data_IF_628889577985
#
_entry.id   IF_628889577985
#
_cell.length_a   1.000
_cell.length_b   1.000
_cell.length_c   1.000
_cell.angle_alpha   90.00
_cell.angle_beta   90.00
_cell.angle_gamma   90.00
#
_symmetry.space_group_name_H-M   'P 1'
#
loop_
_entity.id
_entity.type
_entity.pdbx_description
1 polymer ?
#
# COMPACT_ATOMS: atom_id res chain seq x y z
N UNK A 1 -34.39 -9.71 64.59
CA UNK A 1 -34.07 -9.45 63.21
C UNK A 1 -32.76 -9.36 62.73
N UNK A 2 -32.97 -10.20 61.77
CA UNK A 2 -31.78 -10.87 60.64
C UNK A 2 -31.79 -10.17 59.78
N UNK A 3 -30.38 -9.74 60.15
CA UNK A 3 -29.20 -8.76 58.98
C UNK A 3 -29.07 -9.27 57.84
N UNK A 4 -29.80 -9.13 56.08
CA UNK A 4 -29.05 -9.59 55.38
C UNK A 4 -27.94 -9.22 54.52
N UNK A 5 -26.98 -9.16 54.63
CA UNK A 5 -25.95 -8.34 54.36
C UNK A 5 -25.77 -8.97 52.27
N UNK A 6 -25.97 -7.77 51.88
CA UNK A 6 -26.08 -8.07 50.53
C UNK A 6 -23.66 -7.36 50.44
N UNK A 7 -23.33 -8.48 49.94
CA UNK A 7 -22.22 -8.01 49.14
C UNK A 7 -22.40 -7.80 47.58
N UNK A 8 -21.73 -6.85 47.07
CA UNK A 8 -21.94 -6.93 45.69
C UNK A 8 -19.92 -7.43 45.16
N UNK A 9 -20.30 -8.58 44.73
CA UNK A 9 -19.13 -9.66 44.10
C UNK A 9 -18.74 -8.42 42.85
N UNK A 10 -17.50 -8.27 42.47
CA UNK A 10 -17.26 -7.98 41.36
C UNK A 10 -16.46 -9.21 40.53
N UNK A 11 -17.06 -9.23 40.28
CA UNK A 11 -16.27 -10.74 38.73
C UNK A 11 -14.88 -10.22 38.08
N UNK A 12 -14.13 -9.89 38.41
CA UNK A 12 -12.52 -9.75 37.97
C UNK A 12 -11.96 -10.93 37.77
N UNK A 13 -11.15 -11.26 36.99
CA UNK A 13 -10.22 -11.79 36.26
C UNK A 13 -9.08 -11.62 36.70
N UNK A 14 -8.32 -11.86 38.36
CA UNK A 14 -6.94 -11.90 38.17
C UNK A 14 -6.40 -13.21 37.69
N UNK A 15 -5.28 -13.16 37.04
CA UNK A 15 -3.78 -14.34 37.04
C UNK A 15 -2.78 -14.06 37.04
N UNK A 16 -2.25 -14.94 37.99
CA UNK A 16 -0.99 -14.16 38.82
C UNK A 16 -0.87 -12.76 39.73
N UNK A 17 -2.24 -12.62 39.92
CA UNK A 17 -2.36 -11.27 40.64
C UNK A 17 -3.44 -11.32 41.71
N UNK A 18 -3.27 -11.28 43.11
CA UNK A 18 -4.25 -11.41 44.16
C UNK A 18 -4.93 -9.53 44.65
N UNK A 19 -4.67 -8.64 43.60
CA UNK A 19 -5.21 -7.58 43.79
C UNK A 19 -5.13 -6.83 42.12
N UNK A 20 -6.54 -7.31 41.15
CA UNK A 20 -6.49 -6.84 40.35
C UNK A 20 -7.00 -5.64 40.51
N UNK A 21 -6.23 -4.77 39.12
CA UNK A 21 -6.54 -3.47 39.02
C UNK A 21 -8.17 -3.51 38.61
N UNK A 22 -8.92 -2.21 39.60
CA UNK A 22 -10.13 -2.36 39.97
C UNK A 22 -10.71 -1.82 38.39
N UNK A 23 -10.32 -0.92 37.39
CA UNK A 23 -10.54 -0.65 35.91
C UNK A 23 -10.79 -1.71 34.90
N UNK A 24 -10.23 -2.92 35.35
CA UNK A 24 -9.98 -4.08 34.57
C UNK A 24 -11.25 -5.23 34.33
N UNK A 25 -11.60 -5.92 33.35
CA UNK A 25 -12.46 -6.99 34.22
C UNK A 25 -11.63 -8.55 33.86
N UNK A 26 -10.41 -7.85 33.35
CA UNK A 26 -9.25 -9.18 33.36
C UNK A 26 -7.81 -8.43 33.49
N UNK A 27 -7.44 -9.04 35.21
CA UNK A 27 -5.67 -8.21 34.77
C UNK A 27 -4.81 -9.81 34.94
N UNK A 28 -3.82 -9.71 33.91
CA UNK A 28 -2.74 -10.74 34.15
C UNK A 28 -1.33 -9.86 34.59
N UNK A 29 -0.97 -10.87 35.69
CA UNK A 29 0.46 -10.13 35.84
C UNK A 29 1.23 -11.02 35.81
N UNK A 30 2.44 -11.07 34.71
CA UNK A 30 4.08 -11.79 34.95
C UNK A 30 4.80 -11.36 34.50
N UNK A 31 6.12 -11.73 34.75
CA UNK A 31 7.42 -11.53 34.60
C UNK A 31 7.96 -12.71 34.04
N UNK A 32 7.57 -13.41 33.39
CA UNK A 32 8.04 -14.48 33.11
C UNK A 32 7.00 -15.53 31.84
N UNK A 33 5.90 -14.79 31.53
CA UNK A 33 5.15 -15.46 30.34
C UNK A 33 4.20 -14.13 30.07
N UNK A 34 3.73 -14.61 28.76
CA UNK A 34 2.95 -13.66 27.88
C UNK A 34 1.47 -14.16 27.71
N UNK A 35 0.69 -13.86 26.79
CA UNK A 35 -0.50 -14.26 26.61
C UNK A 35 -0.35 -14.45 25.23
N UNK A 36 -0.73 -15.81 24.89
CA UNK A 36 -1.19 -16.39 23.36
C UNK A 36 -2.57 -16.23 23.35
N UNK A 37 -2.74 -15.35 22.08
CA UNK A 37 -3.73 -15.20 21.58
C UNK A 37 -4.57 -16.00 20.54
N UNK A 38 -5.41 -16.04 19.88
CA UNK A 38 -6.06 -16.75 18.59
C UNK A 38 -5.12 -16.24 17.34
N UNK A 39 -4.43 -17.57 16.52
CA UNK A 39 -3.83 -17.77 15.80
C UNK A 39 -4.18 -18.28 14.18
N UNK A 40 -4.75 -16.92 13.59
CA UNK A 40 -5.20 -17.37 12.00
C UNK A 40 -4.08 -17.12 10.79
N UNK A 41 -4.72 -18.21 9.81
CA UNK A 41 -3.99 -17.34 8.04
C UNK A 41 -5.09 -16.20 7.94
N UNK A 42 -4.60 -15.39 6.59
CA UNK A 42 -5.21 -14.78 6.27
C UNK A 42 -7.11 -15.74 5.70
N UNK A 43 -6.72 -17.17 5.32
CA UNK A 43 -7.89 -17.81 4.59
C UNK A 43 -9.04 -18.26 6.08
N UNK A 44 -7.91 -18.30 7.36
CA UNK A 44 -8.98 -18.51 8.14
C UNK A 44 -9.84 -17.33 8.30
N UNK A 45 -8.75 -16.43 9.22
CA UNK A 45 -9.22 -15.51 9.07
C UNK A 45 -10.59 -14.38 7.92
N UNK A 46 -10.28 -14.94 7.02
CA UNK A 46 -11.36 -14.10 5.86
C UNK A 46 -12.47 -15.59 5.54
N UNK A 47 -12.39 -16.48 5.74
CA UNK A 47 -13.60 -17.36 5.92
C UNK A 47 -14.11 -17.69 7.04
N UNK A 48 -13.95 -17.40 8.26
CA UNK A 48 -14.57 -18.21 9.59
C UNK A 48 -14.60 -16.52 10.68
N UNK A 49 -14.21 -15.60 10.28
CA UNK A 49 -14.32 -14.46 10.78
C UNK A 49 -15.27 -13.32 9.79
N UNK A 50 -14.09 -12.67 9.13
CA UNK A 50 -14.21 -11.39 8.14
C UNK A 50 -13.55 -11.53 7.18
N UNK A 51 -14.05 -11.55 5.64
CA UNK A 51 -12.64 -10.88 4.72
C UNK A 51 -12.89 -9.20 4.87
N UNK A 52 -12.01 -8.98 4.07
CA UNK A 52 -11.01 -7.28 4.08
C UNK A 52 -11.76 -7.00 2.45
N UNK A 53 -12.29 -8.00 1.63
CA UNK A 53 -12.31 -7.71 0.64
C UNK A 53 -13.69 -6.43 0.30
N UNK A 54 -13.40 -5.50 -0.36
CA UNK A 54 -14.63 -4.27 0.08
C UNK A 54 -15.63 -4.95 -1.08
N UNK A 55 -14.57 -5.76 -2.63
CA UNK A 55 -15.67 -5.75 -3.33
C UNK A 55 -16.28 -6.85 -3.77
N UNK A 56 -16.24 -8.01 -2.29
CA UNK A 56 -17.16 -9.16 -1.92
C UNK A 56 -18.61 -8.44 -1.62
N UNK A 57 -19.56 -9.22 -1.78
CA UNK A 57 -21.05 -8.54 -1.23
C UNK A 57 -21.26 -9.25 0.17
N UNK A 58 -21.32 -8.78 1.55
CA UNK A 58 -21.28 -7.34 1.76
C UNK A 58 -20.10 -6.62 1.62
N UNK A 59 -20.24 -5.34 1.62
CA UNK A 59 -18.87 -4.36 1.30
C UNK A 59 -17.96 -4.99 1.95
N UNK A 60 -17.71 -5.37 3.15
CA UNK A 60 -16.99 -5.99 3.84
C UNK A 60 -17.02 -7.64 3.61
N UNK A 61 -17.28 -8.25 2.47
CA UNK A 61 -16.84 -9.93 2.86
C UNK A 61 -17.72 -10.32 3.64
N UNK A 62 -17.53 -11.91 3.51
CA UNK A 62 -18.13 -12.80 4.54
C UNK A 62 -17.70 -11.86 5.92
N UNK A 63 -19.22 -11.91 6.77
CA UNK A 63 -18.65 -11.18 8.19
C UNK A 63 -19.11 -12.64 9.47
N UNK A 64 -19.10 -13.21 10.15
CA UNK A 64 -19.45 -13.72 11.32
C UNK A 64 -20.39 -13.11 11.89
N UNK A 65 -21.99 -13.21 11.79
CA UNK A 65 -22.59 -12.38 13.02
C UNK A 65 -22.41 -12.17 14.11
N UNK A 66 -21.34 -13.31 14.72
CA UNK A 66 -21.29 -12.89 16.27
C UNK A 66 -19.62 -12.27 16.24
N UNK A 67 -19.28 -11.48 15.13
CA UNK A 67 -17.67 -11.19 14.78
C UNK A 67 -18.08 -9.71 15.90
N UNK A 68 -17.58 -9.38 17.21
CA UNK A 68 -17.81 -8.04 17.54
C UNK A 68 -16.17 -7.34 17.41
N UNK A 69 -16.60 -5.82 17.29
CA UNK A 69 -15.96 -4.96 17.02
C UNK A 69 -14.60 -5.04 17.96
N UNK A 70 -13.58 -5.10 17.86
CA UNK A 70 -12.05 -5.00 18.80
C UNK A 70 -11.82 -7.08 19.02
N UNK A 71 -12.28 -7.71 18.48
CA UNK A 71 -11.81 -8.78 18.13
C UNK A 71 -10.46 -9.18 18.16
N UNK A 72 -9.24 -9.46 18.43
CA UNK A 72 -7.84 -9.53 18.31
C UNK A 72 -7.59 -10.78 17.61
N UNK A 73 -6.85 -11.34 16.77
CA UNK A 73 -6.26 -12.12 16.38
C UNK A 73 -4.59 -11.90 15.91
N UNK A 74 -3.94 -12.81 16.20
CA UNK A 74 -2.39 -12.97 15.10
C UNK A 74 -2.31 -13.81 14.10
N UNK A 75 -2.32 -12.96 12.89
CA UNK A 75 -2.41 -13.19 11.42
C UNK A 75 -1.09 -14.01 11.30
N UNK A 76 -1.03 -15.06 10.97
CA UNK A 76 0.32 -15.73 10.73
C UNK A 76 0.90 -15.94 9.20
N UNK A 77 0.00 -15.41 8.68
CA UNK A 77 0.30 -14.78 6.87
C UNK A 77 1.00 -13.60 7.17
N UNK A 78 0.50 -12.91 7.83
CA UNK A 78 0.88 -11.96 7.83
C UNK A 78 2.58 -11.25 8.61
N UNK A 79 2.08 -12.12 9.88
CA UNK A 79 2.66 -11.92 11.20
C UNK A 79 2.66 -10.90 12.25
N UNK A 80 1.28 -10.36 11.84
CA UNK A 80 1.20 -9.55 13.15
C UNK A 80 -0.18 -9.48 13.92
N UNK A 81 0.22 -8.69 14.77
CA UNK A 81 -1.65 -8.74 15.64
C UNK A 81 -2.64 -7.45 14.63
N UNK A 82 -3.65 -8.47 14.79
CA UNK A 82 -5.03 -7.22 13.93
C UNK A 82 -6.34 -7.31 14.88
N UNK A 83 -7.09 -6.07 14.65
CA UNK A 83 -7.94 -6.32 15.37
C UNK A 83 -9.39 -5.95 14.79
N UNK A 84 -10.48 -5.77 14.65
CA UNK A 84 -11.57 -6.27 13.84
C UNK A 84 -12.18 -4.32 14.71
N UNK A 85 -12.32 -3.86 13.41
CA UNK A 85 -12.68 -2.69 13.26
C UNK A 85 -14.21 -2.15 13.84
N UNK A 86 -15.13 -3.36 13.02
CA UNK A 86 -16.44 -3.30 12.41
C UNK A 86 -16.43 -3.75 11.43
N UNK A 87 -15.49 -3.20 10.30
CA UNK A 87 -15.92 -3.03 9.38
C UNK A 87 -14.55 -3.67 8.50
N UNK A 88 -13.30 -3.57 8.98
CA UNK A 88 -11.87 -4.01 8.68
C UNK A 88 -11.29 -4.59 9.18
N UNK A 89 -10.51 -5.70 9.20
CA UNK A 89 -9.16 -6.08 9.83
C UNK A 89 -8.10 -4.78 9.74
N UNK A 90 -7.80 -4.24 10.74
CA UNK A 90 -6.63 -3.38 11.01
C UNK A 90 -5.45 -3.83 11.92
N UNK A 91 -4.59 -3.75 11.68
CA UNK A 91 -3.66 -3.72 12.44
C UNK A 91 -3.05 -2.96 13.32
N UNK A 92 -2.90 -3.62 14.64
CA UNK A 92 -2.54 -3.13 16.23
C UNK A 92 -1.43 -2.26 16.36
N UNK A 93 -0.13 -3.14 16.00
CA UNK A 93 0.81 -2.07 15.68
C UNK A 93 1.08 -1.36 14.36
N UNK A 94 1.63 -0.41 14.02
CA UNK A 94 2.09 0.03 13.18
C UNK A 94 3.55 -0.08 13.44
N UNK A 95 4.41 -0.83 12.89
CA UNK A 95 5.89 -1.06 13.41
C UNK A 95 6.40 0.57 12.81
N UNK A 96 6.81 1.15 13.76
CA UNK A 96 6.98 2.23 13.55
C UNK A 96 9.13 1.41 14.06
N UNK A 97 9.38 1.31 12.29
CA UNK A 97 10.90 1.26 12.11
C UNK A 97 11.54 2.04 12.51
N UNK A 98 12.12 1.94 13.53
CA UNK A 98 12.77 3.12 14.17
C UNK A 98 14.65 2.59 13.63
N UNK A 99 14.37 1.59 12.95
CA UNK A 99 15.64 0.96 12.52
C UNK A 99 16.10 1.35 11.19
N UNK A 100 15.49 1.25 10.56
CA UNK A 100 16.40 1.78 9.13
C UNK A 100 15.55 2.86 8.42
N UNK A 101 16.32 3.86 8.41
CA UNK A 101 15.94 5.31 7.37
C UNK A 101 15.63 5.06 6.38
N UNK A 102 15.76 3.78 5.62
CA UNK A 102 15.44 3.81 3.80
C UNK A 102 14.38 2.89 3.53
N UNK A 103 13.63 2.42 4.49
CA UNK A 103 12.61 1.28 4.60
C UNK A 103 10.93 1.79 3.87
N UNK A 104 11.34 3.44 4.07
CA UNK A 104 10.59 4.42 3.29
C UNK A 104 11.02 4.79 2.09
N UNK A 105 11.98 4.55 1.04
CA UNK A 105 12.16 5.00 -0.34
C UNK A 105 12.62 3.46 -0.66
N UNK A 106 11.64 3.51 -2.29
CA UNK A 106 12.02 2.08 -3.25
C UNK A 106 12.22 2.80 -4.41
N UNK A 107 13.13 2.62 -4.97
CA UNK A 107 13.11 3.05 -6.59
C UNK A 107 13.21 2.04 -7.80
N UNK A 108 12.15 1.72 -8.53
CA UNK A 108 12.40 0.58 -8.97
C UNK A 108 12.33 1.21 -11.07
N UNK A 109 13.28 0.19 -11.33
CA UNK A 109 14.11 0.57 -12.90
C UNK A 109 14.01 -0.59 -13.53
N UNK A 110 13.94 -0.35 -14.85
CA UNK A 110 14.38 -2.13 -15.69
C UNK A 110 15.82 -2.28 -15.62
N UNK A 111 15.10 -3.17 -15.52
CA UNK A 111 17.20 -4.31 -14.94
C UNK A 111 18.25 -4.17 -16.29
N UNK A 112 19.22 -4.88 -15.91
CA UNK A 112 20.20 -5.42 -17.11
C UNK A 112 19.46 -6.19 -18.35
N UNK A 113 19.76 -5.65 -19.10
CA UNK A 113 18.86 -6.17 -20.29
C UNK A 113 17.41 -6.26 -20.67
N UNK A 114 16.77 -5.11 -19.66
CA UNK A 114 15.31 -4.66 -19.78
C UNK A 114 14.93 -3.34 -20.43
N UNK A 115 14.46 -3.24 -21.03
CA UNK A 115 13.48 -2.44 -21.87
C UNK A 115 13.03 -1.04 -21.30
N UNK A 116 13.36 -0.13 -20.62
CA UNK A 116 12.44 0.84 -20.41
C UNK A 116 11.52 1.17 -21.02
N UNK A 117 9.94 1.28 -20.35
CA UNK A 117 8.37 1.33 -20.63
C UNK A 117 8.95 3.09 -21.77
N UNK A 118 8.56 2.41 -23.12
CA UNK A 118 8.60 3.87 -23.96
C UNK A 118 6.98 3.55 -24.50
N UNK A 119 6.52 4.72 -24.94
CA UNK A 119 5.36 5.20 -25.17
C UNK A 119 5.02 6.21 -26.50
N UNK A 120 4.48 6.28 -27.71
CA UNK A 120 3.98 7.12 -28.35
C UNK A 120 3.12 7.65 -27.92
N UNK A 121 2.90 8.84 -27.30
CA UNK A 121 1.66 9.65 -27.23
C UNK A 121 0.89 10.26 -28.69
N UNK A 122 -0.15 9.97 -28.54
CA UNK A 122 -0.51 10.70 -29.93
C UNK A 122 -1.73 12.48 -29.48
N UNK A 123 -1.54 12.81 -30.01
CA UNK A 123 -2.47 14.32 -29.81
C UNK A 123 -3.34 14.73 -31.31
N UNK A 124 -4.15 15.50 -30.79
CA UNK A 124 -4.81 16.41 -32.24
C UNK A 124 -5.37 17.29 -31.71
N UNK A 125 -4.82 18.17 -32.27
CA UNK A 125 -5.31 19.93 -32.06
C UNK A 125 -4.89 20.40 -30.46
N UNK A 126 -3.96 20.38 -29.94
CA UNK A 126 -4.23 20.71 -28.64
C UNK A 126 -5.19 19.89 -27.26
N UNK A 127 -5.82 18.89 -27.72
CA UNK A 127 -6.25 17.93 -27.05
C UNK A 127 -5.98 16.62 -26.54
N UNK A 128 -5.53 16.77 -24.92
CA UNK A 128 -5.24 15.11 -24.90
C UNK A 128 -5.71 13.99 -25.00
N UNK A 129 -4.98 13.27 -26.18
CA UNK A 129 -4.89 12.02 -27.06
C UNK A 129 -5.68 11.02 -25.78
N UNK A 130 -5.39 9.86 -26.40
CA UNK A 130 -5.56 8.30 -25.86
C UNK A 130 -4.76 8.29 -25.05
N UNK A 131 -5.23 7.96 -23.74
CA UNK A 131 -4.17 7.64 -22.39
C UNK A 131 -3.55 6.43 -22.66
N UNK A 132 -2.47 5.83 -22.73
CA UNK A 132 -1.48 4.87 -22.74
C UNK A 132 -1.21 4.47 -21.26
N UNK A 133 -0.97 2.99 -21.22
CA UNK A 133 -0.55 2.29 -19.71
C UNK A 133 0.76 2.09 -20.09
N UNK A 134 1.40 2.42 -19.06
CA UNK A 134 3.29 2.42 -18.75
C UNK A 134 2.87 0.54 -18.35
N UNK A 135 3.78 -0.17 -18.91
CA UNK A 135 4.41 -1.34 -18.67
C UNK A 135 5.29 -1.59 -18.36
N UNK A 136 5.84 -1.96 -17.36
CA UNK A 136 7.22 -2.40 -16.65
C UNK A 136 7.02 -3.87 -17.62
N UNK A 137 8.49 -4.33 -18.36
CA UNK A 137 8.82 -5.90 -18.08
C UNK A 137 9.89 -5.92 -17.71
N UNK A 138 10.02 -7.25 -17.16
CA UNK A 138 11.16 -8.48 -16.54
C UNK A 138 12.23 -8.02 -17.62
N UNK A 139 13.71 -8.08 -16.65
CA UNK A 139 14.23 -8.21 -15.55
C UNK A 139 13.45 -6.36 -14.69
N UNK A 140 13.02 -6.23 -13.66
CA UNK A 140 13.03 -5.07 -12.89
C UNK A 140 14.50 -5.01 -11.86
N UNK A 141 15.15 -3.62 -11.68
CA UNK A 141 16.10 -3.36 -10.80
C UNK A 141 15.88 -3.00 -9.32
N UNK A 142 15.41 -2.80 -8.38
CA UNK A 142 15.22 -2.42 -7.36
C UNK A 142 15.98 -1.68 -6.49
N UNK A 143 15.88 -0.64 -5.69
CA UNK A 143 17.16 0.62 -4.62
C UNK A 143 16.41 1.09 -3.81
N UNK A 144 16.84 0.82 -2.74
CA UNK A 144 17.60 -0.14 -2.01
C UNK A 144 17.75 -1.83 -2.60
N UNK A 145 18.86 -2.58 -3.36
CA UNK A 145 18.47 -4.27 -3.26
C UNK A 145 17.88 -4.56 -2.45
N UNK A 146 16.76 -6.01 -2.13
CA UNK A 146 16.25 -6.28 -0.93
C UNK A 146 17.24 -7.43 -0.42
N UNK A 147 18.53 -7.67 -1.12
CA UNK A 147 19.28 -8.69 -0.51
C UNK A 147 20.75 -8.13 -0.25
N UNK A 148 20.87 -6.81 -0.15
CA UNK A 148 22.07 -6.13 0.40
C UNK A 148 22.16 -5.03 0.75
N UNK A 149 21.16 -4.29 0.83
CA UNK A 149 21.08 -2.97 1.60
C UNK A 149 19.98 -2.62 2.23
N UNK A 150 19.19 -3.71 2.52
CA UNK A 150 18.27 -3.97 3.50
C UNK A 150 18.64 -4.64 4.91
N UNK A 151 19.20 -4.13 6.04
CA UNK A 151 19.61 -4.31 7.18
C UNK A 151 18.14 -5.83 7.75
N UNK A 152 17.26 -5.17 6.80
CA UNK A 152 15.89 -5.89 7.73
C UNK A 152 15.06 -6.59 6.48
N UNK A 153 15.67 -7.54 6.06
CA UNK A 153 15.33 -8.44 5.14
C UNK A 153 14.59 -9.74 5.91
N UNK A 154 14.32 -9.76 6.77
CA UNK A 154 13.97 -10.44 7.98
C UNK A 154 12.02 -9.74 8.61
N UNK A 155 12.33 -8.85 8.46
CA UNK A 155 11.09 -7.82 8.80
C UNK A 155 10.02 -8.32 7.68
N UNK A 156 8.77 -9.02 8.21
CA UNK A 156 8.23 -9.02 7.08
C UNK A 156 7.65 -7.88 6.42
N UNK A 157 8.31 -6.80 6.14
CA UNK A 157 7.44 -5.32 6.12
C UNK A 157 7.31 -5.29 4.62
N UNK A 158 6.36 -4.33 5.03
CA UNK A 158 5.97 -4.34 3.47
C UNK A 158 6.89 -3.49 2.57
N UNK A 159 7.81 -3.01 2.67
CA UNK A 159 8.85 -2.45 2.26
C UNK A 159 9.75 -3.55 1.38
N UNK A 160 9.17 -5.11 1.39
CA UNK A 160 9.58 -5.84 0.64
C UNK A 160 9.16 -5.35 -0.68
N UNK A 161 10.42 -5.04 -1.49
CA UNK A 161 10.46 -4.09 -3.21
C UNK A 161 10.04 -5.31 -3.95
N UNK A 162 10.09 -6.57 -3.87
CA UNK A 162 9.24 -7.31 -5.04
C UNK A 162 7.77 -6.79 -4.83
N UNK A 163 7.25 -6.53 -3.72
CA UNK A 163 5.21 -6.14 -3.94
C UNK A 163 5.09 -5.10 -4.63
N UNK A 164 6.46 -4.24 -4.45
CA UNK A 164 5.88 -2.30 -5.20
C UNK A 164 5.06 -2.49 -6.51
N UNK A 165 5.49 -3.32 -7.15
CA UNK A 165 5.04 -3.85 -8.80
C UNK A 165 5.31 -5.22 -9.13
N UNK A 166 3.53 -5.54 -9.60
CA UNK A 166 3.21 -6.70 -9.91
C UNK A 166 2.42 -6.93 -10.91
N UNK A 167 2.03 -8.32 -11.54
CA UNK A 167 1.84 -8.72 -12.69
C UNK A 167 2.25 -8.80 -13.72
N UNK A 168 1.67 -8.93 -15.18
CA UNK A 168 2.66 -9.74 -16.23
C UNK A 168 1.66 -9.27 -17.26
N UNK A 169 0.27 -8.63 -16.98
CA UNK A 169 -0.42 -8.17 -18.08
C UNK A 169 -0.76 -7.12 -18.13
N UNK A 170 -1.67 -6.12 -18.99
CA UNK A 170 -2.07 -4.92 -19.01
C UNK A 170 -2.96 -4.58 -17.69
N UNK A 171 -3.92 -5.52 -17.96
CA UNK A 171 -4.89 -5.81 -16.62
C UNK A 171 -4.51 -6.17 -14.62
N UNK A 172 -3.71 -6.67 -14.74
CA UNK A 172 -3.13 -7.13 -13.77
C UNK A 172 -1.75 -6.09 -12.96
N UNK A 173 -1.00 -5.57 -13.37
CA UNK A 173 0.11 -4.72 -13.38
C UNK A 173 -0.69 -3.72 -12.69
N UNK A 174 0.31 -3.51 -11.30
CA UNK A 174 -0.06 -2.77 -10.27
C UNK A 174 0.97 -2.02 -9.64
N UNK A 175 1.05 -1.04 -9.30
CA UNK A 175 1.84 0.07 -8.38
C UNK A 175 1.35 -0.51 -7.25
N UNK A 176 1.88 -0.79 -5.85
CA UNK A 176 1.67 -1.49 -4.57
C UNK A 176 2.06 -0.40 -3.77
N UNK A 177 1.09 -0.26 -2.62
CA UNK A 177 1.55 0.95 -1.16
C UNK A 177 2.09 -0.34 -0.54
N UNK A 178 2.89 0.07 0.52
CA UNK A 178 2.56 -0.97 1.87
C UNK A 178 1.53 -1.56 1.98
N UNK A 179 2.28 -2.45 3.26
CA UNK A 179 0.72 -3.03 4.61
C UNK A 179 0.03 -1.97 5.49
N UNK A 180 0.86 -0.61 5.60
CA UNK A 180 0.55 -0.04 6.59
C UNK A 180 -0.27 0.45 6.20
N UNK A 181 -1.82 0.16 6.57
CA UNK A 181 -3.10 1.04 6.34
C UNK A 181 -3.16 2.55 6.91
N UNK A 182 -3.24 3.74 5.85
CA UNK A 182 -3.78 4.96 6.07
C UNK A 182 -2.13 5.54 6.23
N UNK A 183 -0.69 4.59 5.53
CA UNK A 183 0.04 5.53 5.60
C UNK A 183 0.52 6.15 4.01
N UNK A 184 0.59 7.66 4.67
CA UNK A 184 0.82 8.40 3.10
C UNK A 184 2.04 7.96 2.32
N UNK A 185 2.23 7.78 1.03
CA UNK A 185 3.06 7.52 -0.28
C UNK A 185 3.07 8.45 -1.12
N UNK A 186 4.16 8.74 -1.09
CA UNK A 186 5.01 9.90 -2.47
C UNK A 186 5.41 9.27 -3.73
N UNK A 187 5.17 8.88 -4.39
CA UNK A 187 5.51 8.50 -5.73
C UNK A 187 6.19 9.34 -6.69
N UNK A 188 7.23 9.53 -7.33
CA UNK A 188 8.01 10.32 -8.15
C UNK A 188 8.96 9.33 -9.26
N UNK A 189 7.96 9.73 -10.00
CA UNK A 189 8.05 9.06 -11.28
C UNK A 189 8.99 9.94 -12.78
N UNK A 190 9.87 9.80 -12.96
CA UNK A 190 10.80 10.51 -13.73
C UNK A 190 10.99 9.63 -15.05
N UNK A 191 10.60 10.52 -16.05
CA UNK A 191 10.79 10.19 -17.67
C UNK A 191 10.93 10.85 -18.54
N UNK A 192 11.69 10.38 -19.34
CA UNK A 192 12.76 11.73 -20.51
C UNK A 192 11.36 11.58 -21.54
N UNK A 193 11.12 12.61 -21.95
CA UNK A 193 10.25 13.25 -22.95
C UNK A 193 10.59 13.79 -24.54
N UNK A 194 10.17 13.26 -25.60
CA UNK A 194 10.74 14.02 -26.93
C UNK A 194 9.61 14.72 -27.42
N UNK A 195 9.37 15.79 -27.15
CA UNK A 195 8.33 16.35 -28.52
C UNK A 195 8.11 16.10 -30.00
N UNK A 196 7.09 15.93 -30.52
CA UNK A 196 7.45 15.70 -31.53
C UNK A 196 6.90 17.08 -32.74
N UNK A 197 6.55 17.78 -32.09
CA UNK A 197 6.22 19.56 -32.30
C UNK A 197 7.06 20.54 -31.77
N UNK A 198 7.23 21.37 -32.62
CA UNK A 198 7.95 23.28 -32.05
C UNK A 198 6.77 23.17 -31.17
N UNK A 199 5.77 23.32 -31.17
CA UNK A 199 4.33 23.83 -30.22
C UNK A 199 4.62 23.23 -28.78
N UNK A 200 4.49 24.57 -28.11
CA UNK A 200 4.24 24.25 -26.51
C UNK A 200 3.29 23.25 -26.47
N UNK A 201 3.58 22.19 -24.88
CA UNK A 201 2.14 21.50 -24.99
C UNK A 201 2.37 20.82 -23.61
N UNK A 202 1.46 19.78 -22.90
CA UNK A 202 2.40 19.12 -21.66
C UNK A 202 1.59 17.59 -21.97
N UNK A 203 2.45 16.83 -21.04
CA UNK A 203 1.95 14.97 -20.93
C UNK A 203 1.62 15.10 -19.80
N UNK A 204 0.49 14.53 -19.40
CA UNK A 204 -0.42 14.18 -18.16
C UNK A 204 -0.44 13.17 -17.99
N UNK A 205 0.19 12.62 -16.52
CA UNK A 205 0.42 11.48 -15.93
C UNK A 205 -0.54 10.80 -15.12
N UNK A 206 -1.11 9.62 -14.78
CA UNK A 206 -2.52 9.54 -14.21
C UNK A 206 -2.18 8.37 -13.73
N UNK A 207 -2.08 8.09 -12.23
CA UNK A 207 -1.98 7.35 -11.57
C UNK A 207 -3.00 7.01 -10.75
N UNK A 208 -3.76 5.72 -11.95
CA UNK A 208 -5.15 5.33 -11.52
C UNK A 208 -5.76 4.11 -10.70
N UNK A 209 -6.58 3.88 -9.71
CA UNK A 209 -6.37 2.58 -9.04
C UNK A 209 -7.95 2.07 -9.83
N UNK A 210 -7.94 0.95 -10.74
CA UNK A 210 -8.75 0.42 -11.32
C UNK A 210 -10.27 0.14 -10.49
N UNK A 211 -10.01 -0.33 -9.01
CA UNK A 211 -10.37 -1.36 -8.60
C UNK A 211 -11.16 0.23 -7.51
N UNK A 212 -10.48 1.39 -6.97
CA UNK A 212 -11.39 2.08 -6.22
C UNK A 212 -11.93 3.30 -7.53
N UNK A 213 -11.53 3.15 -8.92
CA UNK A 213 -12.06 4.69 -9.21
C UNK A 213 -10.84 5.47 -9.01
N UNK A 214 -9.77 5.54 -7.87
CA UNK A 214 -9.60 6.78 -7.68
C UNK A 214 -8.36 6.84 -8.61
N UNK A 215 -8.00 8.22 -8.75
CA UNK A 215 -7.31 8.91 -10.10
C UNK A 215 -6.89 10.06 -9.52
N UNK A 216 -5.92 9.79 -9.48
CA UNK A 216 -4.83 11.29 -9.82
C UNK A 216 -3.94 11.66 -10.56
N UNK A 217 -3.78 12.86 -11.10
CA UNK A 217 -3.29 13.57 -12.25
C UNK A 217 -2.38 14.41 -11.85
N UNK A 218 -0.85 14.46 -12.47
CA UNK A 218 0.40 15.13 -12.74
C UNK A 218 0.56 16.00 -14.29
N UNK A 219 0.89 17.09 -14.30
CA UNK A 219 1.01 17.70 -15.47
C UNK A 219 2.71 18.20 -15.57
N UNK A 220 3.35 17.93 -16.32
CA UNK A 220 4.75 18.12 -17.29
C UNK A 220 4.70 18.98 -18.44
N UNK A 221 4.70 20.26 -18.21
CA UNK A 221 4.65 21.27 -19.37
C UNK A 221 6.30 20.76 -20.66
N UNK A 222 5.77 20.70 -21.57
CA UNK A 222 6.73 21.19 -22.88
C UNK A 222 7.01 22.46 -23.57
N UNK A 223 7.70 23.33 -23.25
CA UNK A 223 7.95 24.34 -23.80
C UNK A 223 8.34 24.54 -25.27
N UNK A 224 8.01 25.97 -26.27
CA UNK A 224 8.11 25.64 -27.56
C UNK A 224 9.26 25.13 -27.67
N UNK A 225 9.92 24.86 -29.22
CA UNK A 225 10.61 25.17 -30.02
C UNK A 225 11.78 23.60 -29.45
N UNK A 226 10.84 22.85 -28.61
CA UNK A 226 11.44 21.63 -28.12
C UNK A 226 11.48 20.10 -28.86
N UNK A 227 11.07 20.26 -30.38
CA UNK A 227 10.56 18.87 -31.36
C UNK A 227 11.81 18.41 -31.43
N UNK A 228 12.24 17.17 -30.92
CA UNK A 228 12.95 15.96 -30.91
C UNK A 228 13.74 16.18 -30.08
N UNK A 229 14.02 17.08 -28.58
CA UNK A 229 14.79 17.70 -27.81
C UNK A 229 14.16 16.52 -26.63
N UNK A 230 15.32 15.86 -26.08
CA UNK A 230 15.01 14.58 -24.83
C UNK A 230 14.61 15.71 -23.71
N UNK A 231 13.94 15.53 -23.11
CA UNK A 231 14.08 16.24 -21.53
C UNK A 231 13.54 15.18 -20.75
N UNK A 232 13.84 15.52 -19.78
CA UNK A 232 13.84 14.63 -18.42
C UNK A 232 12.81 15.71 -17.22
N UNK A 233 11.56 14.81 -17.01
CA UNK A 233 10.55 15.61 -16.41
C UNK A 233 10.42 15.12 -15.20
N UNK A 234 9.37 15.11 -14.27
CA UNK A 234 8.99 14.43 -12.82
C UNK A 234 7.70 14.91 -12.61
N UNK A 235 7.41 13.67 -12.47
CA UNK A 235 5.97 13.47 -11.82
C UNK A 235 5.80 13.16 -10.21
N UNK A 236 5.04 13.69 -9.42
CA UNK A 236 4.77 13.33 -7.97
C UNK A 236 2.98 13.21 -7.78
N UNK A 237 2.87 12.10 -6.86
CA UNK A 237 1.39 11.85 -6.72
C UNK A 237 1.63 11.59 -5.07
N UNK A 238 0.39 11.82 -4.39
CA UNK A 238 0.36 11.81 -3.13
C UNK A 238 -0.68 10.29 -2.85
N UNK A 239 -0.38 9.33 -2.11
CA UNK A 239 -1.13 8.51 -2.01
C UNK A 239 -1.66 8.25 -0.40
N UNK A 240 -2.66 7.33 -0.57
CA UNK A 240 -3.05 7.15 1.13
C UNK A 240 -3.23 5.35 1.23
N UNK A 241 -2.22 4.56 1.84
CA UNK A 241 -2.53 3.14 1.85
C UNK A 241 -3.50 2.37 1.67
N UNK A 242 -4.68 1.88 1.26
CA UNK A 242 -6.20 1.42 1.70
C UNK A 242 -5.85 -0.25 1.60
N UNK A 243 -7.40 -0.70 1.60
CA UNK A 243 -7.10 -1.92 1.09
C UNK A 243 -7.41 -2.37 -0.28
N UNK A 244 -7.10 -1.52 -1.40
CA UNK A 244 -7.35 -1.22 -2.27
C UNK A 244 -6.10 -1.34 -3.01
N UNK A 245 -4.90 -0.60 -2.58
CA UNK A 245 -4.09 -0.35 -2.45
C UNK A 245 -2.78 -1.13 -2.50
N UNK A 246 -2.76 -2.04 -1.14
CA UNK A 246 -1.73 -2.84 -0.61
C UNK A 246 -1.73 -4.15 -1.63
N UNK A 247 -0.62 -4.83 -0.88
CA UNK A 247 0.16 -5.73 -1.32
C UNK A 247 -1.01 -7.28 -1.37
N UNK A 248 -1.18 -7.63 -0.02
CA UNK A 248 -2.16 -8.49 0.24
C UNK A 248 -3.41 -8.72 -0.26
N UNK A 249 -4.12 -7.50 -0.30
CA UNK A 249 -5.48 -7.95 -1.52
C UNK A 249 -5.07 -7.90 -2.45
N UNK A 250 -3.87 -7.70 -3.91
CA UNK A 250 -3.84 -7.89 -5.10
C UNK A 250 -3.69 -6.77 -5.79
N UNK A 251 -4.37 -5.41 -5.14
CA UNK A 251 -4.99 -4.50 -5.82
C UNK A 251 -3.77 -3.38 -5.80
N UNK A 252 -3.65 -2.10 -6.30
CA UNK A 252 -2.74 -0.97 -6.76
C UNK A 252 -3.13 -0.31 -7.76
N UNK A 253 -2.20 0.66 -7.92
CA UNK A 253 -2.10 1.72 -9.56
C UNK A 253 -1.91 0.98 -10.30
N UNK A 254 -2.35 1.75 -11.45
CA UNK A 254 -2.16 1.69 -12.66
C UNK A 254 -1.65 2.85 -13.08
N UNK A 255 -0.31 3.10 -13.67
CA UNK A 255 0.53 4.87 -14.43
C UNK A 255 0.04 4.33 -15.92
N UNK A 256 -0.63 5.41 -16.25
CA UNK A 256 -1.22 6.22 -17.70
C UNK A 256 -0.86 7.48 -17.87
N UNK A 257 -0.23 7.57 -19.26
CA UNK A 257 0.25 8.92 -19.90
C UNK A 257 -0.42 8.88 -21.10
N UNK A 258 -0.80 10.45 -21.31
CA UNK A 258 -1.27 11.31 -22.19
C UNK A 258 -0.98 12.80 -22.28
N UNK A 259 -1.11 13.26 -23.76
CA UNK A 259 -0.29 14.72 -23.99
C UNK A 259 -1.21 15.14 -24.92
N UNK A 260 -1.37 16.52 -24.81
CA UNK A 260 -1.78 17.48 -25.94
C UNK A 260 -1.34 17.84 -26.75
N UNK A 261 0.01 17.11 -27.62
CA UNK A 261 0.64 17.05 -28.57
C UNK A 261 1.19 15.62 -28.76
N UNK A 262 1.97 15.24 -29.97
CA UNK A 262 2.43 14.52 -30.40
C UNK A 262 3.75 14.40 -29.34
N UNK A 263 3.65 13.27 -28.59
CA UNK A 263 5.06 12.91 -27.83
C UNK A 263 5.66 11.20 -27.65
N UNK A 264 7.16 11.19 -27.70
CA UNK A 264 7.52 10.29 -27.12
C UNK A 264 8.13 9.92 -25.78
N UNK A 265 7.44 9.43 -25.25
CA UNK A 265 7.49 9.29 -23.40
C UNK A 265 8.34 7.87 -23.36
N UNK A 266 9.64 7.97 -22.51
CA UNK A 266 9.96 6.61 -21.87
C UNK A 266 10.61 6.89 -20.42
N UNK A 267 9.29 5.99 -19.87
CA UNK A 267 9.56 5.85 -18.21
C UNK A 267 10.68 5.51 -18.06
N UNK A 268 11.94 6.55 -17.01
CA UNK A 268 13.02 5.95 -16.38
C UNK A 268 13.04 5.71 -15.14
N UNK A 269 12.02 5.62 -14.36
CA UNK A 269 12.15 5.02 -12.88
C UNK A 269 10.61 5.53 -12.51
N UNK A 270 10.52 4.61 -11.44
CA UNK A 270 9.49 5.28 -10.66
C UNK A 270 9.79 4.86 -8.71
N UNK A 271 9.91 5.87 -8.09
CA UNK A 271 10.59 5.69 -6.60
C UNK A 271 8.86 6.02 -5.79
N UNK A 272 8.61 5.04 -4.99
CA UNK A 272 7.75 5.11 -3.91
C UNK A 272 8.58 5.74 -2.28
N UNK A 273 8.12 6.61 -1.78
CA UNK A 273 8.84 7.70 -0.82
C UNK A 273 7.77 6.77 0.12
N UNK A 274 7.65 6.47 1.39
CA UNK A 274 6.86 6.53 2.66
C UNK A 274 7.18 7.32 3.71
N UNK A 275 6.10 8.14 3.86
CA UNK A 275 5.68 8.88 4.84
C UNK A 275 5.15 8.41 6.58
N UNK A 276 6.46 7.96 7.32
CA UNK A 276 5.87 8.11 8.12
C UNK A 276 4.94 8.69 8.98
N UNK A 277 3.61 8.30 9.65
CA UNK A 277 3.03 8.61 10.55
C UNK A 277 3.84 8.57 11.85
N UNK A 278 3.85 9.24 12.57
CA UNK A 278 4.45 9.39 13.99
C UNK A 278 2.92 9.19 14.63
#
# INVERSE_FOLDING_TARGET
MSLILFTISHAQVGINTATPNGATVMDISSNEKGILIPRLTDTERNTKLADNDPLTVPPAGVVNANLSTGTLIYNTSSDRFEFWDGFVWRQLFVATSSAAGNDGVVKVESGAGGVKPTVNLSASGNTYGTPQQILYTTPLTFAPSPTTSWPETTVPYPGNTSNIYTGTTPATQRWRENLIMGQVHVWRIMATVTAGSNSSGSVLATFKNPDSGFEINAIALLPSGSSGVPKVVTFYFYTIADQLSIPEEGKGYQLWMTADQTANVRVDSVTRVSLFKD
#
